data_IF_293801186537
#
_entry.id   IF_293801186537
#
_cell.length_a   1.000
_cell.length_b   1.000
_cell.length_c   1.000
_cell.angle_alpha   90.00
_cell.angle_beta   90.00
_cell.angle_gamma   90.00
#
_symmetry.space_group_name_H-M   'P 1'
#
loop_
_entity.id
_entity.type
_entity.pdbx_description
1 polymer ?
#
# COMPACT_ATOMS: atom_id res chain seq x y z
N UNK A 1 -31.58 2.83 91.46
CA UNK A 1 -30.20 2.31 91.12
C UNK A 1 -30.12 0.49 90.86
N UNK A 2 -29.53 0.91 89.77
CA UNK A 2 -28.99 -0.65 89.24
C UNK A 2 -27.67 -0.88 88.68
N UNK A 3 -26.93 -1.81 88.79
CA UNK A 3 -25.53 -1.88 88.89
C UNK A 3 -25.60 -2.39 87.14
N UNK A 4 -24.87 -1.50 86.58
CA UNK A 4 -24.35 -1.88 85.27
C UNK A 4 -23.64 -3.07 85.02
N UNK A 5 -23.63 -3.72 84.59
CA UNK A 5 -22.54 -5.08 84.46
C UNK A 5 -21.86 -4.81 83.12
N UNK A 6 -20.54 -4.45 82.75
CA UNK A 6 -19.47 -4.22 81.96
C UNK A 6 -19.31 -5.84 81.63
N UNK A 7 -19.09 -6.12 80.51
CA UNK A 7 -18.61 -7.28 80.08
C UNK A 7 -17.58 -6.80 78.88
N UNK A 8 -16.04 -7.48 79.13
CA UNK A 8 -14.87 -7.15 78.33
C UNK A 8 -15.01 -8.17 76.59
N UNK A 9 -15.00 -7.12 75.95
CA UNK A 9 -15.14 -6.99 74.28
C UNK A 9 -13.39 -8.17 73.97
N UNK A 10 -13.71 -8.89 73.59
CA UNK A 10 -12.73 -10.09 73.41
C UNK A 10 -12.22 -9.63 71.92
N UNK A 11 -11.49 -9.11 71.43
CA UNK A 11 -11.07 -8.65 70.00
C UNK A 11 -10.09 -9.86 69.29
N UNK A 12 -10.31 -10.70 68.73
CA UNK A 12 -10.05 -11.92 67.99
C UNK A 12 -9.40 -11.08 66.89
N UNK A 13 -8.04 -11.26 67.39
CA UNK A 13 -6.77 -10.65 65.88
C UNK A 13 -6.72 -11.59 65.03
N UNK A 14 -7.28 -11.97 63.99
CA UNK A 14 -6.86 -12.66 63.01
C UNK A 14 -5.45 -12.40 61.99
N UNK A 15 -4.44 -13.06 62.26
CA UNK A 15 -3.26 -13.09 62.17
C UNK A 15 -3.07 -13.55 60.48
N UNK A 16 -3.68 -12.86 59.60
CA UNK A 16 -3.88 -13.21 58.11
C UNK A 16 -2.34 -13.37 57.55
N UNK A 17 -1.68 -14.41 57.30
CA UNK A 17 -0.25 -14.91 56.96
C UNK A 17 -0.65 -14.81 55.08
N UNK A 18 -0.03 -13.74 54.92
CA UNK A 18 -0.05 -13.39 53.41
C UNK A 18 1.25 -14.51 52.59
N UNK A 19 0.51 -15.49 52.31
CA UNK A 19 1.87 -16.32 51.57
C UNK A 19 2.41 -16.09 50.36
N UNK A 20 3.36 -15.38 50.22
CA UNK A 20 3.84 -14.45 49.47
C UNK A 20 3.70 -15.75 48.10
N UNK A 21 2.77 -16.09 47.25
CA UNK A 21 3.34 -16.67 46.15
C UNK A 21 4.41 -16.04 45.37
N UNK A 22 5.34 -17.09 45.45
CA UNK A 22 6.79 -16.59 44.61
C UNK A 22 6.35 -17.20 43.10
N UNK A 23 5.51 -15.95 41.74
CA UNK A 23 5.44 -16.30 40.90
C UNK A 23 6.60 -16.16 40.24
N UNK A 24 6.81 -17.30 39.89
CA UNK A 24 7.66 -17.52 38.32
C UNK A 24 7.35 -16.45 37.48
N UNK A 25 7.79 -15.60 37.72
CA UNK A 25 8.28 -14.58 36.79
C UNK A 25 8.87 -15.19 35.09
N UNK A 26 7.71 -15.80 33.97
CA UNK A 26 8.19 -16.25 32.91
C UNK A 26 8.68 -15.11 32.13
N UNK A 27 10.23 -15.23 32.16
CA UNK A 27 10.76 -13.95 31.15
C UNK A 27 10.78 -14.73 30.01
N UNK A 28 10.00 -13.71 28.69
CA UNK A 28 10.37 -13.63 27.59
C UNK A 28 10.99 -14.19 26.60
N UNK A 29 10.52 -16.03 25.88
CA UNK A 29 11.57 -16.21 25.09
C UNK A 29 11.70 -15.25 23.61
N UNK A 30 13.12 -15.24 23.28
CA UNK A 30 12.93 -14.35 21.98
C UNK A 30 12.52 -15.49 20.78
N UNK A 31 12.22 -16.81 21.10
CA UNK A 31 11.57 -17.19 20.17
C UNK A 31 10.43 -18.20 20.38
N UNK A 32 9.57 -18.59 20.10
CA UNK A 32 8.51 -19.67 20.41
C UNK A 32 8.84 -20.83 20.43
N UNK A 33 10.24 -21.32 19.56
CA UNK A 33 10.85 -22.34 19.85
C UNK A 33 12.45 -22.37 20.19
N UNK A 34 12.68 -23.72 20.32
CA UNK A 34 14.26 -23.44 20.09
C UNK A 34 15.09 -23.32 18.58
N UNK A 35 14.44 -22.71 17.86
CA UNK A 35 14.37 -22.60 16.78
C UNK A 35 15.24 -20.92 16.57
N UNK A 36 16.46 -20.94 17.11
CA UNK A 36 17.00 -19.77 17.16
C UNK A 36 18.43 -19.72 16.21
N UNK A 37 18.10 -19.39 14.90
CA UNK A 37 19.27 -19.51 14.46
C UNK A 37 20.44 -18.75 14.44
N UNK A 38 20.98 -19.17 15.47
CA UNK A 38 21.77 -18.35 15.88
C UNK A 38 23.32 -18.72 15.46
N UNK A 39 23.48 -18.66 14.25
CA UNK A 39 24.57 -18.89 13.08
C UNK A 39 24.93 -17.32 12.50
N UNK A 40 25.56 -16.63 13.16
CA UNK A 40 26.14 -15.45 12.79
C UNK A 40 25.15 -14.24 11.58
N UNK A 41 24.18 -14.21 12.32
CA UNK A 41 23.76 -12.75 12.07
C UNK A 41 23.76 -11.84 12.84
N UNK A 42 24.49 -10.57 12.90
CA UNK A 42 25.07 -9.01 13.39
C UNK A 42 23.66 -8.60 14.01
N UNK A 43 23.64 -8.73 15.19
CA UNK A 43 22.20 -8.05 15.84
C UNK A 43 21.21 -8.47 16.89
N UNK A 44 21.01 -10.26 16.38
CA UNK A 44 19.99 -11.27 17.12
C UNK A 44 20.59 -11.32 18.48
N UNK A 45 21.59 -11.40 18.90
CA UNK A 45 21.94 -11.35 20.33
C UNK A 45 21.70 -10.16 20.72
N UNK A 46 21.78 -8.62 20.71
CA UNK A 46 21.18 -7.89 21.48
C UNK A 46 19.80 -7.74 21.69
N UNK A 47 18.63 -7.86 20.04
CA UNK A 47 17.85 -8.48 20.02
C UNK A 47 16.88 -8.96 21.24
N UNK A 48 18.31 -10.11 21.31
CA UNK A 48 17.36 -11.50 21.99
C UNK A 48 17.90 -10.87 24.12
N UNK A 49 18.39 -10.40 23.95
CA UNK A 49 18.65 -9.53 25.58
C UNK A 49 17.66 -8.77 25.69
N UNK A 50 17.44 -8.06 24.81
CA UNK A 50 16.67 -7.08 24.99
C UNK A 50 14.82 -7.80 24.98
N UNK A 51 14.81 -8.62 24.91
CA UNK A 51 13.36 -9.51 24.86
C UNK A 51 13.58 -10.49 26.15
N UNK A 52 14.79 -10.66 26.56
CA UNK A 52 14.65 -11.70 27.59
C UNK A 52 14.76 -10.99 29.35
N UNK A 53 14.52 -9.33 29.08
CA UNK A 53 14.07 -8.37 29.91
C UNK A 53 12.56 -8.29 30.09
N UNK A 54 11.81 -8.50 29.37
CA UNK A 54 10.26 -8.31 29.35
C UNK A 54 9.51 -9.47 29.74
N UNK A 55 8.13 -9.13 30.42
CA UNK A 55 7.75 -10.34 30.96
C UNK A 55 6.51 -11.50 29.83
N UNK A 56 7.28 -12.54 29.68
CA UNK A 56 6.60 -13.20 28.34
C UNK A 56 5.35 -13.07 28.45
N UNK A 57 4.06 -12.49 29.65
CA UNK A 57 2.72 -12.09 29.06
C UNK A 57 2.50 -11.16 28.55
N UNK A 58 3.76 -10.21 28.25
CA UNK A 58 3.24 -8.76 28.09
C UNK A 58 3.26 -8.59 26.09
N UNK A 59 2.09 -7.34 25.97
CA UNK A 59 2.23 -7.16 24.60
C UNK A 59 3.82 -6.50 24.31
N UNK A 60 4.95 -6.29 24.62
CA UNK A 60 6.00 -6.37 24.23
C UNK A 60 7.08 -7.58 23.99
N UNK A 61 6.52 -8.30 24.69
CA UNK A 61 7.17 -9.77 24.58
C UNK A 61 6.61 -10.15 23.13
N UNK A 62 5.50 -10.55 22.40
CA UNK A 62 5.38 -10.37 21.57
C UNK A 62 5.69 -9.69 20.55
N UNK A 63 5.66 -8.36 20.63
CA UNK A 63 6.27 -7.31 19.70
C UNK A 63 7.91 -7.74 19.48
N UNK A 64 8.55 -7.76 20.62
CA UNK A 64 10.02 -8.50 20.81
C UNK A 64 9.91 -9.49 19.70
N UNK A 65 9.04 -10.86 20.05
CA UNK A 65 9.62 -11.89 19.20
C UNK A 65 8.92 -11.78 17.74
N UNK A 66 7.93 -10.83 17.63
CA UNK A 66 8.04 -10.02 16.00
C UNK A 66 9.54 -9.78 15.32
N UNK A 67 9.81 -8.96 16.28
CA UNK A 67 10.78 -7.88 15.79
C UNK A 67 11.92 -9.31 15.46
N UNK A 68 12.25 -10.11 15.81
CA UNK A 68 13.10 -11.23 16.13
C UNK A 68 12.83 -12.19 14.52
N UNK A 69 11.83 -12.74 14.57
CA UNK A 69 11.75 -13.04 13.25
C UNK A 69 11.23 -12.34 11.90
N UNK A 70 11.40 -10.95 11.83
CA UNK A 70 11.44 -10.22 11.05
C UNK A 70 12.61 -9.79 10.70
N UNK A 71 13.79 -9.74 11.44
CA UNK A 71 15.09 -9.69 11.33
C UNK A 71 15.98 -11.20 10.70
N UNK A 72 15.10 -11.72 11.13
CA UNK A 72 15.39 -13.62 10.79
C UNK A 72 16.16 -14.18 11.82
N UNK A 73 16.18 -13.64 12.90
CA UNK A 73 16.83 -14.01 14.21
C UNK A 73 15.65 -15.62 14.47
N UNK A 74 14.51 -15.38 14.24
CA UNK A 74 13.63 -17.00 14.70
C UNK A 74 13.16 -17.16 13.24
N UNK A 75 13.40 -18.71 13.30
CA UNK A 75 12.71 -19.36 11.77
C UNK A 75 10.92 -19.36 11.99
N UNK A 76 10.27 -19.22 13.24
CA UNK A 76 8.90 -19.15 13.09
C UNK A 76 8.83 -17.84 13.53
N UNK A 77 7.32 -17.37 13.06
CA UNK A 77 6.97 -16.22 13.67
C UNK A 77 5.90 -16.15 15.17
N UNK A 78 6.40 -15.31 15.60
CA UNK A 78 4.96 -15.53 17.16
C UNK A 78 3.74 -15.80 16.66
N UNK A 79 2.85 -16.50 17.06
CA UNK A 79 1.25 -17.02 16.86
C UNK A 79 0.70 -16.12 17.22
N UNK A 80 0.81 -15.02 17.72
CA UNK A 80 -0.07 -14.22 18.46
C UNK A 80 -0.45 -13.41 18.01
N UNK A 81 0.34 -13.01 17.01
CA UNK A 81 -0.56 -11.71 15.92
C UNK A 81 -1.85 -12.45 15.31
N UNK A 82 -3.04 -12.30 15.53
CA UNK A 82 -4.03 -12.65 15.12
C UNK A 82 -4.92 -11.30 13.80
N UNK A 83 -5.18 -11.24 12.71
CA UNK A 83 -6.20 -10.91 12.21
C UNK A 83 -6.78 -10.07 12.57
N UNK A 84 -7.80 -10.52 14.03
CA UNK A 84 -8.91 -9.79 14.38
C UNK A 84 -7.81 -9.39 16.12
N UNK A 85 -7.40 -8.53 16.42
CA UNK A 85 -6.31 -8.10 17.73
C UNK A 85 -7.33 -8.82 18.73
N UNK A 86 -8.35 -8.21 18.51
CA UNK A 86 -9.33 -8.37 19.85
C UNK A 86 -10.34 -9.73 20.21
N UNK A 87 -9.75 -10.56 18.89
CA UNK A 87 -10.31 -12.23 18.99
C UNK A 87 -11.62 -12.33 18.07
N UNK A 88 -12.44 -11.18 18.06
CA UNK A 88 -13.20 -11.22 17.56
C UNK A 88 -13.43 -11.89 16.03
N UNK A 89 -14.47 -12.98 15.48
CA UNK A 89 -14.34 -13.84 14.53
C UNK A 89 -14.37 -12.64 13.21
N UNK A 90 -13.85 -13.37 12.04
CA UNK A 90 -13.57 -12.31 10.83
C UNK A 90 -14.10 -13.16 10.16
N UNK A 91 -14.31 -13.01 8.81
CA UNK A 91 -14.69 -13.76 7.54
C UNK A 91 -13.66 -14.56 6.80
N UNK A 92 -13.42 -15.21 6.93
CA UNK A 92 -12.18 -16.24 6.25
C UNK A 92 -12.63 -16.42 4.98
N UNK A 93 -13.38 -16.13 4.21
CA UNK A 93 -13.35 -16.13 2.75
C UNK A 93 -14.00 -14.86 2.31
N UNK A 94 -13.70 -14.02 2.93
CA UNK A 94 -13.50 -12.18 2.64
C UNK A 94 -12.02 -12.36 1.60
N UNK A 95 -12.27 -11.40 0.28
CA UNK A 95 -11.06 -11.19 -0.66
C UNK A 95 -11.07 -9.58 0.11
N UNK A 96 -9.54 -10.30 0.57
CA UNK A 96 -8.13 -9.25 0.46
C UNK A 96 -7.97 -8.81 -0.76
N UNK A 97 -8.48 -7.51 -1.00
CA UNK A 97 -7.47 -6.96 -2.62
C UNK A 97 -5.84 -6.71 -2.47
N UNK A 98 -5.50 -7.05 -3.35
CA UNK A 98 -3.87 -7.65 -3.56
C UNK A 98 -3.62 -6.45 -4.54
N UNK A 99 -2.21 -5.83 -3.97
CA UNK A 99 -1.59 -4.84 -5.00
C UNK A 99 -1.21 -5.60 -6.30
N UNK A 100 -1.32 -6.22 -6.91
CA UNK A 100 -0.63 -7.25 -7.75
C UNK A 100 -2.40 -7.77 -8.27
N UNK A 101 -2.77 -6.96 -9.53
CA UNK A 101 -3.82 -7.61 -10.25
C UNK A 101 -3.53 -9.24 -11.17
N UNK A 102 -2.37 -9.61 -11.01
CA UNK A 102 -2.13 -10.98 -11.49
C UNK A 102 -1.84 -12.04 -10.54
N UNK A 103 -2.04 -11.25 -8.97
CA UNK A 103 -1.35 -12.40 -7.65
C UNK A 103 -2.67 -13.45 -7.19
N UNK A 104 -4.12 -12.91 -8.24
CA UNK A 104 -5.34 -13.56 -7.75
C UNK A 104 -5.65 -12.90 -6.74
N UNK A 105 -7.20 -13.53 -6.11
CA UNK A 105 -7.74 -13.23 -5.22
C UNK A 105 -7.09 -13.59 -3.77
N UNK A 106 -7.01 -13.07 -2.60
CA UNK A 106 -6.19 -13.17 -1.20
C UNK A 106 -7.29 -13.41 -0.17
N UNK A 107 -8.03 -13.91 -0.28
CA UNK A 107 -8.79 -14.20 1.21
C UNK A 107 -8.03 -14.22 3.04
N UNK A 108 -8.69 -13.80 3.91
CA UNK A 108 -8.49 -13.85 5.01
C UNK A 108 -8.18 -14.60 5.73
N UNK A 109 -8.57 -15.75 5.10
CA UNK A 109 -7.68 -17.47 5.61
C UNK A 109 -6.72 -17.29 5.37
N UNK A 110 -6.48 -17.68 3.82
CA UNK A 110 -4.72 -17.33 3.81
C UNK A 110 -3.88 -16.25 4.00
N UNK A 111 -4.45 -15.70 4.58
CA UNK A 111 -3.35 -14.06 5.11
C UNK A 111 -3.44 -14.59 6.25
N UNK A 112 -4.62 -15.13 7.23
CA UNK A 112 -4.12 -15.68 8.64
C UNK A 112 -2.87 -16.63 8.94
N UNK A 113 -3.16 -17.43 7.75
CA UNK A 113 -1.68 -18.48 7.94
C UNK A 113 -0.15 -18.35 7.79
N UNK A 114 -0.13 -17.27 6.23
CA UNK A 114 0.44 -17.49 5.63
C UNK A 114 1.36 -16.06 6.55
N UNK A 115 3.10 -16.50 7.00
CA UNK A 115 3.94 -15.46 7.56
C UNK A 115 4.18 -14.09 6.90
N UNK A 116 4.12 -14.29 5.39
CA UNK A 116 4.62 -13.32 4.55
C UNK A 116 3.71 -11.91 4.97
N UNK A 117 2.55 -12.30 5.29
CA UNK A 117 2.07 -10.86 5.87
C UNK A 117 2.03 -10.55 7.20
N UNK A 118 2.95 -11.36 8.11
CA UNK A 118 3.48 -10.81 9.52
C UNK A 118 4.36 -9.49 9.21
N UNK A 119 4.91 -9.56 7.76
CA UNK A 119 6.26 -8.35 7.14
C UNK A 119 5.45 -6.95 7.90
N UNK A 120 6.14 -6.19 8.28
CA UNK A 120 5.96 -4.50 8.18
C UNK A 120 5.80 -4.21 7.23
N UNK A 121 5.00 -2.98 7.51
CA UNK A 121 4.89 -1.53 6.45
C UNK A 121 5.65 -0.87 6.62
N UNK A 122 5.38 -0.63 8.30
CA UNK A 122 6.03 1.09 8.59
C UNK A 122 7.03 0.70 9.80
N UNK A 123 6.50 -0.12 10.84
CA UNK A 123 7.07 -0.36 11.83
C UNK A 123 7.43 -1.88 12.37
N UNK A 124 8.45 -1.86 12.22
CA UNK A 124 9.30 -3.42 12.85
C UNK A 124 8.88 -3.45 14.38
N UNK A 125 8.45 -5.16 14.44
CA UNK A 125 7.89 -5.66 15.66
C UNK A 125 6.90 -5.22 16.50
N UNK A 126 5.90 -4.71 15.48
CA UNK A 126 4.09 -4.26 16.40
C UNK A 126 3.41 -4.61 15.19
N UNK A 127 2.74 -5.81 16.02
CA UNK A 127 1.66 -6.58 15.58
C UNK A 127 0.19 -5.41 14.75
N UNK A 128 0.64 -4.68 15.68
CA UNK A 128 -0.72 -3.77 14.99
C UNK A 128 -0.31 -3.20 13.78
N UNK A 129 1.49 -2.79 13.04
CA UNK A 129 1.47 -2.43 11.77
C UNK A 129 1.88 -3.34 11.07
N UNK A 130 1.42 -4.94 11.12
CA UNK A 130 1.87 -5.44 9.96
C UNK A 130 0.39 -5.96 9.20
N UNK A 131 1.05 -6.19 7.85
CA UNK A 131 -0.45 -6.40 6.93
C UNK A 131 -1.00 -7.15 7.08
N UNK A 132 -1.41 -8.02 8.17
CA UNK A 132 -2.32 -9.17 8.65
C UNK A 132 -3.41 -8.04 9.69
N UNK A 133 -2.94 -7.17 10.58
CA UNK A 133 -3.90 -6.43 11.38
C UNK A 133 -4.34 -5.36 10.63
N UNK A 134 -3.49 -4.64 9.84
CA UNK A 134 -4.09 -3.58 8.92
C UNK A 134 -5.22 -4.20 7.64
N UNK A 135 -5.58 -5.21 7.65
CA UNK A 135 -6.28 -5.82 6.95
C UNK A 135 -7.60 -5.65 7.67
N UNK A 136 -7.64 -6.13 9.03
CA UNK A 136 -9.14 -6.41 9.71
C UNK A 136 -10.29 -6.02 9.58
N UNK A 137 -9.79 -4.75 9.07
CA UNK A 137 -11.30 -4.27 8.82
C UNK A 137 -12.12 -4.90 6.99
N UNK A 138 -11.17 -5.14 6.62
CA UNK A 138 -11.37 -6.12 4.92
C UNK A 138 -12.25 -7.36 5.46
N UNK A 139 -11.31 -7.96 6.43
CA UNK A 139 -11.87 -9.26 7.33
C UNK A 139 -13.04 -9.58 7.92
N UNK A 140 -13.59 -8.01 8.36
CA UNK A 140 -14.81 -7.80 9.11
C UNK A 140 -14.74 -8.22 10.37
N UNK A 141 -13.44 -7.81 10.98
CA UNK A 141 -12.92 -7.56 12.34
C UNK A 141 -14.13 -7.05 13.30
N UNK A 142 -14.42 -7.03 13.81
CA UNK A 142 -15.39 -6.27 14.98
C UNK A 142 -14.39 -4.86 15.29
N UNK A 143 -14.93 -3.85 15.24
CA UNK A 143 -14.14 -2.87 16.00
C UNK A 143 -13.12 -2.30 15.08
N UNK A 144 -12.88 -2.74 14.03
CA UNK A 144 -11.42 -2.43 13.07
C UNK A 144 -12.06 -1.67 11.93
N UNK A 145 -11.70 -0.21 12.10
CA UNK A 145 -12.58 0.75 11.11
C UNK A 145 -10.89 1.00 10.48
N UNK A 146 -11.25 1.07 8.97
CA UNK A 146 -10.01 1.66 7.98
C UNK A 146 -9.60 3.47 9.17
N UNK A 147 -8.34 3.86 9.20
CA UNK A 147 -7.57 5.20 9.47
C UNK A 147 -7.62 5.84 8.14
N UNK A 148 -7.48 5.52 7.22
CA UNK A 148 -6.77 6.09 5.61
C UNK A 148 -7.94 5.44 5.02
N UNK A 149 -8.21 6.84 4.26
CA UNK A 149 -9.79 6.74 2.76
C UNK A 149 -8.24 7.42 1.83
N UNK A 150 -8.87 6.90 0.84
CA UNK A 150 -8.29 7.80 -0.80
C UNK A 150 -9.15 8.63 -0.59
N UNK A 151 -10.30 9.28 -0.60
CA UNK A 151 -11.18 10.85 -0.82
C UNK A 151 -10.72 10.96 0.55
N UNK A 152 -10.65 12.43 0.67
CA UNK A 152 -10.53 12.93 2.00
C UNK A 152 -12.03 13.34 2.99
N UNK A 153 -12.99 12.79 2.62
CA UNK A 153 -14.37 12.87 2.81
C UNK A 153 -14.45 11.25 3.45
N UNK A 154 -13.53 10.66 2.94
CA UNK A 154 -13.66 8.84 3.69
C UNK A 154 -14.70 8.12 2.96
N UNK A 155 -15.48 8.91 1.93
CA UNK A 155 -16.16 8.11 0.72
C UNK A 155 -15.24 7.12 -0.12
N UNK A 156 -15.75 6.45 -1.03
CA UNK A 156 -14.90 5.23 -1.83
C UNK A 156 -14.81 6.19 -3.32
N UNK A 157 -14.08 5.81 -4.01
CA UNK A 157 -14.20 6.51 -5.27
C UNK A 157 -14.61 6.59 -6.08
N UNK A 158 -15.09 7.19 -6.91
CA UNK A 158 -16.52 7.41 -8.01
C UNK A 158 -16.15 6.46 -9.02
N UNK A 159 -14.85 6.17 -9.48
CA UNK A 159 -14.60 5.90 -10.61
C UNK A 159 -13.55 4.34 -9.89
N UNK A 160 -14.43 3.47 -9.06
CA UNK A 160 -13.54 2.50 -8.77
C UNK A 160 -12.34 1.71 -9.95
N UNK A 161 -12.85 1.41 -10.68
CA UNK A 161 -12.47 0.63 -12.14
C UNK A 161 -11.30 1.73 -12.92
N UNK A 162 -11.46 2.95 -12.59
CA UNK A 162 -10.21 3.69 -13.49
C UNK A 162 -8.95 3.54 -13.44
N UNK A 163 -8.48 3.13 -14.31
CA UNK A 163 -6.56 2.48 -13.78
C UNK A 163 -5.87 3.71 -14.54
N UNK A 164 -4.75 4.36 -13.64
CA UNK A 164 -3.49 4.81 -13.43
C UNK A 164 -3.21 3.64 -15.04
N UNK A 165 -3.10 4.59 -15.99
CA UNK A 165 -2.18 4.04 -17.27
C UNK A 165 -0.17 4.02 -16.84
N UNK A 166 -0.20 5.08 -16.10
CA UNK A 166 1.63 5.07 -16.56
C UNK A 166 2.49 4.44 -15.61
N UNK A 167 1.94 4.77 -14.02
CA UNK A 167 2.71 4.81 -12.83
C UNK A 167 2.58 3.01 -12.22
N UNK A 168 1.66 3.02 -12.08
CA UNK A 168 1.03 1.52 -11.60
C UNK A 168 0.31 0.49 -11.46
N UNK A 169 -0.32 0.97 -12.91
CA UNK A 169 -1.20 0.20 -13.47
C UNK A 169 -2.66 -0.34 -12.57
N UNK A 170 -2.14 0.62 -11.38
CA UNK A 170 -3.59 0.20 -10.56
C UNK A 170 -5.00 1.16 -10.65
N UNK A 171 -6.05 0.50 -10.42
CA UNK A 171 -6.94 0.89 -10.12
C UNK A 171 -7.49 2.12 -9.14
N UNK A 172 -8.59 2.62 -8.98
CA UNK A 172 -9.00 3.79 -7.83
C UNK A 172 -9.24 2.68 -6.46
N UNK A 173 -9.68 1.37 -6.95
CA UNK A 173 -9.92 0.79 -5.80
C UNK A 173 -9.09 -0.07 -5.13
N UNK A 174 -8.09 -0.33 -6.20
CA UNK A 174 -6.43 -0.85 -5.29
C UNK A 174 -6.09 0.58 -4.89
N UNK A 175 -6.28 1.89 -5.14
CA UNK A 175 -5.65 3.10 -4.56
C UNK A 175 -6.10 2.83 -3.07
N UNK A 176 -7.68 2.87 -3.09
CA UNK A 176 -8.55 2.81 -2.12
C UNK A 176 -8.05 2.17 -1.16
N UNK A 177 -8.18 0.54 -1.68
CA UNK A 177 -7.46 -0.57 -0.46
C UNK A 177 -5.86 -0.01 -0.02
N UNK A 178 -4.95 0.50 -0.52
CA UNK A 178 -3.99 1.15 -0.26
C UNK A 178 -3.74 1.36 0.53
N UNK A 179 -4.50 2.67 0.58
CA UNK A 179 -4.55 4.36 1.84
C UNK A 179 -5.54 3.43 2.98
N UNK A 180 -6.27 2.42 2.74
CA UNK A 180 -6.74 1.83 4.12
C UNK A 180 -6.15 0.64 5.03
N UNK A 181 -4.86 0.51 4.46
CA UNK A 181 -3.23 -0.45 5.09
C UNK A 181 -2.56 1.20 5.74
N UNK A 182 -2.70 2.49 5.58
CA UNK A 182 -2.17 3.39 6.49
C UNK A 182 -2.99 3.73 7.73
N UNK A 183 -2.31 4.63 8.85
CA UNK A 183 -2.87 4.91 9.86
C UNK A 183 -2.94 6.65 9.03
N UNK A 184 -3.77 7.55 9.93
CA UNK A 184 -4.33 8.94 9.44
C UNK A 184 -2.83 9.53 9.18
N UNK A 185 -2.01 9.45 10.18
CA UNK A 185 -0.58 10.42 9.94
C UNK A 185 0.09 9.75 8.75
N UNK A 186 0.11 8.65 8.97
CA UNK A 186 0.99 7.83 7.45
C UNK A 186 -0.15 8.41 6.13
N UNK A 187 -1.26 8.29 6.78
CA UNK A 187 -1.66 8.85 5.08
C UNK A 187 -1.82 10.16 4.67
N UNK A 188 -1.39 11.43 5.62
CA UNK A 188 -1.16 12.70 5.37
C UNK A 188 0.32 12.86 4.81
N UNK A 189 1.33 11.96 5.17
CA UNK A 189 2.62 12.26 4.82
C UNK A 189 3.33 11.56 3.82
N UNK A 190 3.02 9.87 3.91
CA UNK A 190 3.65 8.80 2.93
C UNK A 190 2.70 8.87 1.44
N UNK A 191 1.15 9.11 1.24
CA UNK A 191 0.69 8.78 0.00
C UNK A 191 1.44 9.80 -0.90
N UNK A 192 1.82 11.58 -0.59
CA UNK A 192 2.26 12.55 -1.60
C UNK A 192 3.81 11.94 -1.99
N UNK A 193 4.43 11.19 -0.85
CA UNK A 193 5.72 10.92 -0.98
C UNK A 193 6.19 9.41 -1.93
N UNK A 194 5.05 8.11 -1.66
CA UNK A 194 5.14 7.22 -1.87
C UNK A 194 4.63 7.46 -3.63
N UNK A 195 3.59 7.44 -4.14
CA UNK A 195 2.64 7.68 -5.13
C UNK A 195 3.70 8.67 -5.98
N UNK A 196 4.04 9.67 -5.89
CA UNK A 196 4.45 10.65 -6.69
C UNK A 196 3.14 11.13 -7.60
N UNK A 197 2.02 11.14 -7.46
CA UNK A 197 0.81 10.84 -8.10
C UNK A 197 -0.13 10.76 -6.98
N UNK A 198 -1.31 12.28 -7.24
CA UNK A 198 -2.18 12.31 -6.44
C UNK A 198 -3.74 11.36 -7.32
N UNK A 199 -3.72 10.24 -6.38
CA UNK A 199 -4.58 9.52 -6.68
C UNK A 199 -5.97 10.39 -6.19
N UNK A 200 -6.52 10.43 -5.21
CA UNK A 200 -7.49 11.74 -4.73
C UNK A 200 -8.35 12.03 -6.20
N UNK A 201 -7.33 12.94 -6.99
CA UNK A 201 -7.94 13.58 -7.69
C UNK A 201 -8.16 13.04 -9.08
N UNK A 202 -6.93 12.14 -9.48
CA UNK A 202 -7.11 11.01 -10.22
C UNK A 202 -8.51 10.36 -10.63
N UNK A 203 -8.66 9.42 -9.31
CA UNK A 203 -10.38 9.02 -9.13
C UNK A 203 -11.25 9.91 -9.55
N UNK A 204 -11.33 11.19 -8.92
CA UNK A 204 -12.30 12.11 -9.15
C UNK A 204 -13.01 12.18 -7.57
N UNK A 205 -12.36 11.83 -6.34
CA UNK A 205 -12.53 12.37 -5.50
C UNK A 205 -13.15 13.91 -4.93
N UNK A 206 -14.58 13.64 -4.26
CA UNK A 206 -14.74 15.01 -3.98
C UNK A 206 -13.68 16.18 -3.24
N UNK A 207 -13.60 17.64 -3.55
CA UNK A 207 -13.09 18.64 -3.18
C UNK A 207 -10.89 18.14 -3.36
N UNK A 208 -11.13 16.93 -4.38
CA UNK A 208 -9.60 16.73 -5.16
C UNK A 208 -9.58 17.31 -5.98
N UNK A 209 -8.98 18.50 -6.20
CA UNK A 209 -9.05 19.34 -7.44
C UNK A 209 -7.93 18.82 -8.39
N UNK A 210 -7.68 18.62 -9.90
CA UNK A 210 -6.08 18.39 -9.77
C UNK A 210 -5.19 19.17 -9.56
N UNK A 211 -4.48 18.69 -10.08
CA UNK A 211 -3.08 19.80 -9.09
C UNK A 211 -2.79 20.57 -11.30
N UNK A 212 -2.51 21.62 -10.73
CA UNK A 212 -1.43 22.34 -12.17
C UNK A 212 -0.54 23.12 -11.99
N UNK A 213 0.62 21.40 -11.24
CA UNK A 213 1.46 22.24 -11.44
C UNK A 213 2.72 21.58 -12.25
N UNK A 214 2.34 19.92 -13.05
CA UNK A 214 3.18 19.66 -13.64
C UNK A 214 2.22 19.32 -14.95
N UNK A 215 3.36 19.70 -15.91
CA UNK A 215 2.87 19.57 -17.49
C UNK A 215 3.86 18.86 -18.19
N UNK A 216 3.57 17.78 -18.74
CA UNK A 216 4.52 17.21 -20.28
C UNK A 216 5.07 18.08 -21.21
N UNK A 217 4.42 18.81 -21.32
CA UNK A 217 5.13 20.09 -22.42
C UNK A 217 4.92 21.12 -21.94
N UNK A 218 6.69 21.74 -22.22
CA UNK A 218 6.66 23.40 -21.62
C UNK A 218 5.78 24.19 -22.06
N UNK A 219 5.62 25.10 -21.72
CA UNK A 219 4.86 26.09 -21.74
C UNK A 219 5.32 26.59 -23.69
N UNK A 220 3.80 27.38 -24.45
CA UNK A 220 3.86 27.22 -25.48
C UNK A 220 3.78 26.15 -26.52
N UNK A 221 4.20 25.17 -26.10
CA UNK A 221 3.91 23.20 -26.52
C UNK A 221 2.79 22.87 -25.98
N UNK A 222 2.48 22.00 -27.44
CA UNK A 222 1.02 21.11 -26.79
C UNK A 222 1.90 19.98 -27.45
N UNK A 223 0.42 18.27 -27.00
CA UNK A 223 1.05 17.26 -27.61
C UNK A 223 0.63 16.90 -28.97
N UNK A 224 1.69 16.57 -29.93
CA UNK A 224 1.47 16.25 -31.35
C UNK A 224 0.81 15.25 -31.62
N UNK A 225 1.77 14.11 -30.60
CA UNK A 225 1.23 12.90 -31.07
C UNK A 225 0.45 11.79 -30.39
N UNK A 226 -0.72 12.08 -30.19
CA UNK A 226 -1.48 11.80 -28.66
C UNK A 226 -1.55 10.07 -28.77
N UNK A 227 -1.35 9.34 -29.93
CA UNK A 227 -1.37 7.87 -30.07
C UNK A 227 -0.60 7.07 -30.23
N UNK A 228 0.35 7.99 -30.25
CA UNK A 228 2.04 7.44 -30.76
C UNK A 228 2.34 6.48 -29.46
N UNK A 229 2.83 5.37 -29.47
CA UNK A 229 3.04 4.41 -28.17
C UNK A 229 4.52 4.72 -28.10
N UNK A 230 4.84 4.93 -27.03
CA UNK A 230 6.12 5.48 -26.09
C UNK A 230 6.83 3.93 -25.55
N UNK A 231 7.89 3.78 -25.31
CA UNK A 231 8.90 2.71 -24.87
C UNK A 231 8.78 1.02 -25.72
N UNK A 232 7.91 0.66 -24.50
CA UNK A 232 7.73 -0.79 -25.39
C UNK A 232 6.49 -1.12 -25.50
N UNK A 233 5.59 0.00 -25.87
CA UNK A 233 4.27 0.17 -25.97
C UNK A 233 3.27 0.53 -24.84
N UNK A 234 3.80 0.58 -23.64
CA UNK A 234 2.83 0.76 -22.35
C UNK A 234 1.79 1.87 -22.52
N UNK A 235 2.17 3.12 -23.28
CA UNK A 235 1.79 4.16 -22.65
C UNK A 235 1.61 4.78 -23.86
N UNK A 236 0.65 5.85 -24.12
CA UNK A 236 0.75 7.20 -25.44
C UNK A 236 1.39 8.37 -25.02
N UNK A 237 1.56 9.25 -25.95
CA UNK A 237 1.93 10.61 -25.44
C UNK A 237 0.54 11.30 -24.90
N UNK A 238 -0.38 11.06 -25.03
CA UNK A 238 -1.33 11.25 -24.41
C UNK A 238 -1.87 10.98 -22.91
N UNK A 239 -1.38 9.61 -23.01
CA UNK A 239 -1.35 9.31 -21.10
C UNK A 239 -0.76 9.39 -20.53
N UNK A 240 0.66 9.43 -21.04
CA UNK A 240 1.62 10.45 -20.52
C UNK A 240 1.16 11.99 -20.27
N UNK A 241 1.14 12.71 -21.10
CA UNK A 241 0.77 14.19 -20.39
C UNK A 241 -1.10 14.29 -19.97
N UNK A 242 -1.77 13.66 -19.75
CA UNK A 242 -2.74 13.46 -18.52
C UNK A 242 -2.30 12.47 -17.45
N UNK A 243 -1.25 11.81 -17.41
CA UNK A 243 -0.91 11.67 -15.94
C UNK A 243 0.27 12.61 -15.18
N UNK A 244 0.57 13.08 -15.67
CA UNK A 244 1.87 13.97 -15.56
C UNK A 244 1.10 15.19 -14.99
N UNK A 245 -0.27 15.29 -15.05
CA UNK A 245 -1.13 16.56 -14.54
C UNK A 245 -1.71 15.95 -13.23
N UNK A 246 -1.52 14.92 -13.09
CA UNK A 246 -2.21 14.72 -11.49
C UNK A 246 -0.79 14.70 -10.40
N UNK A 247 0.42 15.12 -10.69
CA UNK A 247 1.82 15.15 -10.19
C UNK A 247 1.65 16.60 -8.94
N UNK A 248 1.45 15.86 -7.81
CA UNK A 248 0.85 17.51 -6.68
C UNK A 248 2.29 18.58 -6.36
N UNK A 249 3.39 18.26 -6.46
CA UNK A 249 4.07 18.68 -6.10
C UNK A 249 5.23 19.29 -6.99
N UNK A 250 6.20 20.30 -6.69
CA UNK A 250 7.33 20.38 -7.93
C UNK A 250 7.88 19.62 -8.29
N UNK A 251 8.96 19.15 -7.35
CA UNK A 251 10.07 18.21 -6.99
C UNK A 251 9.60 16.41 -7.79
N UNK A 252 8.44 16.31 -7.48
CA UNK A 252 8.12 14.82 -8.36
C UNK A 252 8.11 15.31 -9.15
N UNK A 253 7.87 16.37 -10.23
CA UNK A 253 7.50 16.50 -11.35
C UNK A 253 8.81 17.25 -11.91
N UNK A 254 9.12 17.54 -11.66
CA UNK A 254 11.46 17.81 -12.33
C UNK A 254 11.54 16.33 -12.19
N UNK A 255 11.87 15.18 -11.28
CA UNK A 255 11.84 13.91 -11.61
C UNK A 255 11.34 13.44 -12.52
N UNK A 256 9.97 13.32 -12.47
CA UNK A 256 9.60 12.45 -13.82
C UNK A 256 10.05 13.39 -15.21
N UNK A 257 10.07 14.53 -15.14
CA UNK A 257 9.88 15.37 -16.60
C UNK A 257 11.29 14.81 -16.88
N UNK A 258 12.08 14.67 -15.73
CA UNK A 258 14.22 15.22 -16.13
C UNK A 258 14.03 13.28 -16.46
N UNK A 259 13.94 12.44 -16.21
CA UNK A 259 13.26 10.69 -17.00
C UNK A 259 12.76 10.94 -17.91
N UNK A 260 11.90 11.56 -18.19
CA UNK A 260 11.15 11.13 -19.42
C UNK A 260 11.87 12.39 -20.74
N UNK A 261 12.75 13.43 -20.34
CA UNK A 261 13.39 13.84 -21.23
C UNK A 261 14.60 13.34 -21.37
N UNK A 262 15.28 12.43 -20.68
CA UNK A 262 16.39 11.59 -20.61
C UNK A 262 15.83 10.55 -22.03
N UNK A 263 14.94 9.94 -22.06
CA UNK A 263 14.37 9.00 -22.67
C UNK A 263 14.21 9.44 -24.09
N UNK A 264 13.80 11.04 -24.05
CA UNK A 264 13.05 11.86 -25.51
C UNK A 264 12.06 12.04 -25.64
N UNK A 265 11.47 11.20 -24.56
CA UNK A 265 9.63 11.40 -24.71
C UNK A 265 9.18 12.76 -24.97
N UNK A 266 9.46 13.62 -24.44
CA UNK A 266 9.18 15.52 -24.17
C UNK A 266 9.31 15.79 -25.67
N UNK A 267 10.47 15.63 -26.11
CA UNK A 267 10.63 16.28 -27.37
C UNK A 267 9.85 15.12 -28.29
N UNK A 268 9.58 14.01 -28.07
CA UNK A 268 8.97 13.53 -29.11
C UNK A 268 7.46 13.86 -28.99
N UNK A 269 6.86 14.25 -27.92
CA UNK A 269 5.31 14.28 -27.48
C UNK A 269 5.42 15.44 -27.84
N UNK A 270 5.69 16.49 -27.69
CA UNK A 270 5.58 17.67 -27.93
C UNK A 270 6.10 18.97 -29.05
N UNK A 271 5.35 19.75 -29.53
CA UNK A 271 6.06 20.79 -30.69
C UNK A 271 5.10 21.96 -29.92
N UNK A 272 5.93 22.95 -30.61
CA UNK A 272 5.29 24.47 -30.39
C UNK A 272 4.02 24.74 -30.87
N UNK A 273 2.47 25.62 -30.59
CA UNK A 273 1.41 25.95 -30.73
C UNK A 273 1.83 26.19 -31.93
N UNK A 274 1.45 26.25 -33.45
CA UNK A 274 1.38 26.76 -34.41
C UNK A 274 2.70 25.82 -35.39
N UNK A 275 2.85 25.29 -34.99
CA UNK A 275 3.86 24.55 -35.87
C UNK A 275 3.09 23.72 -36.70
N UNK A 276 3.36 24.19 -38.00
CA UNK A 276 2.89 23.51 -39.51
C UNK A 276 3.22 22.18 -39.79
N UNK A 277 4.09 21.06 -39.26
CA UNK A 277 4.63 20.43 -39.26
C UNK A 277 3.70 19.33 -39.28
N UNK A 278 2.65 19.49 -38.66
CA UNK A 278 1.74 18.15 -37.91
C UNK A 278 0.39 18.02 -39.27
N UNK A 279 0.27 18.92 -40.10
CA UNK A 279 -0.51 19.01 -41.14
C UNK A 279 -0.07 18.09 -42.09
N UNK A 280 1.31 17.86 -42.59
CA UNK A 280 1.62 17.71 -43.73
C UNK A 280 1.70 15.42 -43.98
N UNK A 281 1.62 14.96 -42.68
CA UNK A 281 1.69 13.06 -42.80
C UNK A 281 0.68 12.28 -42.96
N UNK A 282 -0.41 13.42 -42.70
CA UNK A 282 -2.17 12.42 -42.81
C UNK A 282 -2.51 12.86 -44.50
N UNK A 283 -2.01 13.22 -45.17
CA UNK A 283 -2.41 13.98 -46.52
C UNK A 283 -1.71 12.84 -47.41
N UNK A 284 -0.20 12.33 -47.12
CA UNK A 284 0.70 12.14 -48.41
C UNK A 284 0.52 10.39 -48.04
N UNK A 285 -0.09 9.61 -47.70
CA UNK A 285 -0.55 8.48 -47.00
C UNK A 285 -1.74 7.98 -48.27
N UNK A 286 -2.83 8.79 -48.55
CA UNK A 286 -3.72 8.69 -49.26
C UNK A 286 -3.05 8.82 -50.78
N UNK A 287 -2.30 9.27 -51.02
CA UNK A 287 -2.17 9.49 -52.54
C UNK A 287 -0.99 8.46 -53.19
N UNK A 288 -0.55 8.23 -52.05
CA UNK A 288 0.17 6.18 -52.63
C UNK A 288 -0.97 5.66 -52.82
N UNK A 289 -2.16 5.48 -52.12
CA UNK A 289 -2.92 4.36 -52.45
C UNK A 289 -3.71 4.64 -53.43
N UNK A 290 -3.87 6.08 -53.69
CA UNK A 290 -4.20 6.11 -54.94
C UNK A 290 -3.74 6.01 -56.33
N UNK A 291 -2.48 6.25 -55.99
CA UNK A 291 -1.55 5.90 -57.30
C UNK A 291 -1.19 4.33 -57.16
N UNK A 292 -1.62 3.19 -56.63
CA UNK A 292 -1.39 2.08 -56.85
C UNK A 292 -2.50 1.24 -57.28
N UNK A 293 -3.60 2.18 -57.29
CA UNK A 293 -4.87 1.85 -57.86
C UNK A 293 -5.04 1.60 -59.47
N UNK A 294 -4.09 3.18 -59.87
CA UNK A 294 -4.44 3.50 -61.11
C UNK A 294 -3.51 2.69 -61.85
N UNK A 295 -2.72 1.90 -61.47
CA UNK A 295 -1.50 1.14 -61.96
C UNK A 295 -1.58 -0.25 -62.94
N UNK A 296 -2.89 -0.65 -61.78
CA UNK A 296 -3.17 -2.35 -61.78
C UNK A 296 -4.81 -2.33 -62.51
N UNK A 297 -4.86 -1.02 -63.06
CA UNK A 297 -6.21 -1.43 -63.69
C UNK A 297 -6.24 -1.55 -65.17
N UNK A 298 -5.30 -2.21 -65.65
CA UNK A 298 -4.95 -2.56 -67.39
C UNK A 298 -4.52 -3.53 -67.54
N UNK A 299 -5.94 -4.41 -67.59
CA UNK A 299 -5.24 -5.43 -68.74
C UNK A 299 -5.79 -7.46 -68.40
N UNK A 300 -6.87 -7.22 -68.60
CA UNK A 300 -7.45 -8.42 -68.74
C UNK A 300 -8.77 -8.67 -69.63
N UNK A 301 -7.80 -8.30 -71.00
CA UNK A 301 -8.91 -8.71 -72.25
C UNK A 301 -9.04 -9.80 -72.89
N UNK A 302 -10.23 -10.87 -72.13
CA UNK A 302 -9.60 -12.12 -72.65
C UNK A 302 -10.33 -12.76 -74.16
N UNK A 303 -9.86 -13.11 -75.13
CA UNK A 303 -10.40 -13.62 -76.11
C UNK A 303 -10.84 -14.71 -76.45
N UNK A 304 -12.12 -15.18 -77.02
CA UNK A 304 -12.91 -16.28 -77.43
C UNK A 304 -11.96 -17.50 -77.64
#
# INVERSE_FOLDING_TARGET
>A
MHPSKIRPSMRLLLVTTVSSVVGYSYQCQPCLKNSATIEEQEGCQELFDASSLLDASTTDCLNAQLLNYQHGCCEEPPRSCTICPNGSPYNPNAIIPSFDPHSGAITCADMNVDSTYLDYIFRQGDCSDTLLQRSASWCGCRQAERSCYLCPDGSRPPNPNLVDPVYYGWTCAAFDLVSSYFSEEECQGLVPDILEFDAPSWCGCPNSPIPQICRLCPEGHQVVRPHDLLGDGDYTCQQLALSTRYIPTQDPCDRVLRNYREKGYVDYCCAPVGSSAYQTVRTSSWILILNLFLLLGSGWIVPN
#
